data_IF_605589551461
#
_entry.id   IF_605589551461
#
_cell.length_a   1.000
_cell.length_b   1.000
_cell.length_c   1.000
_cell.angle_alpha   90.00
_cell.angle_beta   90.00
_cell.angle_gamma   90.00
#
_symmetry.space_group_name_H-M   'P 1'
#
loop_
_entity.id
_entity.type
_entity.pdbx_description
1 polymer ?
#
# COMPACT_ATOMS: atom_id res chain seq x y z
N UNK A 1 -7.26 -3.61 0.84
CA UNK A 1 -6.04 -4.19 0.11
C UNK A 1 -6.94 -3.70 -1.08
N UNK A 2 -5.77 -3.31 -1.76
CA UNK A 2 -6.26 -2.27 -3.44
C UNK A 2 -5.71 -3.46 -4.16
N UNK A 3 -6.77 -3.52 -5.29
CA UNK A 3 -6.86 -4.26 -6.34
C UNK A 3 -7.59 -3.98 -7.81
N UNK A 4 -6.34 -4.22 -8.76
CA UNK A 4 -6.44 -3.44 -9.89
C UNK A 4 -7.37 -4.70 -11.29
N UNK A 5 -8.21 -3.90 -11.62
CA UNK A 5 -9.66 -4.55 -12.24
C UNK A 5 -9.17 -4.97 -13.98
N UNK A 6 -10.28 -5.59 -14.59
CA UNK A 6 -10.60 -6.43 -15.72
C UNK A 6 -9.93 -5.91 -17.43
N UNK A 7 -10.68 -4.39 -17.20
CA UNK A 7 -9.89 -3.44 -18.54
C UNK A 7 -8.72 -2.90 -18.68
N UNK A 8 -8.02 -2.84 -17.61
CA UNK A 8 -6.89 -2.65 -17.75
C UNK A 8 -5.91 -4.25 -18.46
N UNK A 9 -7.03 -5.36 -18.85
CA UNK A 9 -5.77 -6.28 -18.79
C UNK A 9 -5.35 -6.71 -20.63
N UNK A 10 -6.43 -5.74 -21.34
CA UNK A 10 -6.43 -5.69 -22.53
C UNK A 10 -5.21 -4.66 -23.46
N UNK A 11 -5.30 -3.87 -22.52
CA UNK A 11 -3.89 -2.18 -22.83
C UNK A 11 -2.71 -3.12 -22.72
N UNK A 12 -2.57 -3.73 -21.04
CA UNK A 12 -1.53 -4.35 -20.79
C UNK A 12 -1.14 -5.65 -21.61
N UNK A 13 -1.74 -6.43 -21.84
CA UNK A 13 -1.68 -7.64 -23.25
C UNK A 13 -1.08 -7.08 -24.16
N UNK A 14 -1.61 -6.28 -24.65
CA UNK A 14 -1.29 -5.47 -25.82
C UNK A 14 0.23 -4.94 -25.91
N UNK A 15 0.63 -4.35 -25.01
CA UNK A 15 1.79 -3.72 -24.45
C UNK A 15 3.07 -4.28 -24.52
N UNK A 16 2.57 -5.75 -24.13
CA UNK A 16 3.79 -6.85 -24.27
C UNK A 16 3.51 -7.99 -24.98
N UNK A 17 2.83 -7.55 -26.15
CA UNK A 17 2.24 -8.55 -26.63
C UNK A 17 3.65 -9.26 -27.55
N UNK A 18 4.52 -8.42 -28.27
CA UNK A 18 5.12 -8.60 -29.21
C UNK A 18 6.32 -9.33 -28.32
N UNK A 19 7.13 -9.42 -26.79
CA UNK A 19 7.87 -9.60 -26.29
C UNK A 19 7.87 -11.46 -25.71
N UNK A 20 8.62 -12.48 -25.49
CA UNK A 20 8.70 -13.17 -25.19
C UNK A 20 8.13 -13.94 -23.70
N UNK A 21 7.47 -15.02 -23.47
CA UNK A 21 6.49 -14.56 -21.84
C UNK A 21 7.40 -14.66 -20.82
N UNK A 22 9.07 -14.77 -20.66
CA UNK A 22 9.58 -14.53 -19.52
C UNK A 22 9.74 -12.51 -19.48
N UNK A 23 9.98 -12.20 -20.65
CA UNK A 23 10.10 -10.58 -20.64
C UNK A 23 8.73 -9.98 -20.45
N UNK A 24 7.43 -10.35 -20.67
CA UNK A 24 6.22 -10.03 -20.58
C UNK A 24 6.06 -9.66 -19.12
N UNK A 25 6.22 -11.00 -18.68
CA UNK A 25 6.31 -11.28 -16.85
C UNK A 25 7.29 -10.20 -16.07
N UNK A 26 8.60 -10.00 -16.73
CA UNK A 26 9.26 -8.69 -16.23
C UNK A 26 8.92 -7.47 -16.59
N UNK A 27 8.17 -7.35 -17.34
CA UNK A 27 7.91 -5.85 -17.79
C UNK A 27 6.27 -5.61 -17.13
N UNK A 28 5.19 -6.27 -16.94
CA UNK A 28 4.55 -6.65 -16.03
C UNK A 28 5.22 -6.52 -14.60
N UNK A 29 5.61 -7.38 -14.34
CA UNK A 29 6.29 -6.69 -12.95
C UNK A 29 7.12 -5.44 -12.36
N UNK A 30 7.60 -5.45 -13.52
CA UNK A 30 8.10 -3.34 -13.30
C UNK A 30 6.72 -2.42 -13.10
N UNK A 31 5.85 -2.64 -13.96
CA UNK A 31 4.68 -1.54 -14.05
C UNK A 31 4.11 -1.44 -12.66
N UNK A 32 3.52 -2.88 -12.26
CA UNK A 32 3.29 -3.36 -10.89
C UNK A 32 4.06 -2.92 -9.42
N UNK A 33 5.13 -2.78 -10.28
CA UNK A 33 6.22 -1.92 -8.72
C UNK A 33 5.89 -0.55 -8.95
N UNK A 34 5.99 -0.22 -9.98
CA UNK A 34 5.70 1.57 -9.89
C UNK A 34 4.31 1.98 -9.51
N UNK A 35 3.04 1.26 -9.75
CA UNK A 35 1.89 1.43 -9.31
C UNK A 35 1.58 1.35 -7.84
N UNK A 36 2.25 0.35 -7.01
CA UNK A 36 2.06 0.15 -5.52
C UNK A 36 2.89 1.12 -4.86
N UNK A 37 4.38 1.21 -5.29
CA UNK A 37 4.94 2.76 -4.99
C UNK A 37 4.06 3.83 -4.91
N UNK A 38 3.44 4.31 -5.61
CA UNK A 38 2.62 5.70 -5.41
C UNK A 38 1.79 5.10 -4.49
N UNK A 39 1.22 4.38 -4.10
CA UNK A 39 0.07 4.63 -2.83
C UNK A 39 0.99 4.11 -1.76
N UNK A 40 2.16 3.24 -1.26
CA UNK A 40 3.46 3.30 -0.36
C UNK A 40 3.78 5.06 0.38
N UNK A 41 3.96 5.86 -1.13
CA UNK A 41 4.68 7.18 -0.74
C UNK A 41 3.45 8.02 -0.42
N UNK A 42 2.19 7.47 -0.74
CA UNK A 42 0.86 8.65 -0.36
C UNK A 42 0.23 8.25 0.76
N UNK A 43 0.50 6.93 1.64
CA UNK A 43 -0.09 6.30 2.84
C UNK A 43 1.10 6.79 3.70
N UNK A 44 2.01 6.97 3.21
CA UNK A 44 3.36 7.33 4.15
C UNK A 44 3.44 8.92 4.58
N UNK A 45 2.77 9.58 3.65
CA UNK A 45 2.92 11.15 3.85
C UNK A 45 1.52 11.29 4.33
N UNK A 46 0.19 10.81 4.36
CA UNK A 46 -0.93 11.00 4.63
C UNK A 46 -0.65 10.50 6.42
N UNK A 47 -0.37 9.52 6.84
CA UNK A 47 0.22 9.47 8.13
C UNK A 47 0.91 10.11 8.70
N UNK A 48 2.00 10.53 7.81
CA UNK A 48 3.42 11.92 8.29
C UNK A 48 2.71 12.89 8.86
N UNK A 49 1.52 13.62 8.11
CA UNK A 49 0.53 14.58 8.05
C UNK A 49 0.05 15.04 9.49
N UNK A 50 -0.80 13.37 9.95
CA UNK A 50 -1.72 13.32 11.28
C UNK A 50 -1.14 13.05 12.41
N UNK A 51 0.42 12.58 12.34
CA UNK A 51 1.08 12.53 13.93
C UNK A 51 1.50 13.81 14.49
N UNK A 52 0.13 14.01 15.81
CA UNK A 52 0.89 14.85 16.21
C UNK A 52 2.56 15.56 16.97
N UNK A 53 3.03 14.48 17.25
CA UNK A 53 4.40 14.46 17.47
C UNK A 53 5.26 13.82 16.86
N UNK A 54 6.69 14.23 16.70
CA UNK A 54 7.49 13.62 15.42
C UNK A 54 8.83 13.35 16.82
N UNK A 55 9.35 12.08 16.91
CA UNK A 55 10.62 12.00 17.53
C UNK A 55 10.83 10.50 17.07
N UNK A 56 11.71 10.12 18.00
CA UNK A 56 12.58 8.93 18.18
C UNK A 56 11.83 7.39 18.14
N UNK A 57 10.21 7.69 18.50
CA UNK A 57 9.61 6.23 19.48
C UNK A 57 8.37 6.78 18.56
N UNK A 58 8.17 7.72 17.29
CA UNK A 58 7.25 7.63 16.46
C UNK A 58 7.53 7.25 14.98
N UNK A 59 8.80 6.64 14.86
CA UNK A 59 9.31 5.97 13.43
C UNK A 59 9.23 4.77 13.34
N UNK A 60 8.89 4.15 14.18
CA UNK A 60 8.52 2.33 13.38
C UNK A 60 7.46 2.17 12.55
N UNK A 61 6.56 2.63 12.61
CA UNK A 61 5.20 2.33 11.76
C UNK A 61 5.63 2.94 10.23
N UNK A 62 6.39 4.45 10.91
CA UNK A 62 6.74 5.37 9.43
C UNK A 62 7.46 4.60 8.25
N UNK A 63 8.26 3.62 9.38
CA UNK A 63 9.63 3.00 8.41
C UNK A 63 8.94 2.12 8.34
N UNK A 64 8.25 1.23 8.52
CA UNK A 64 7.53 0.02 7.96
C UNK A 64 6.64 -0.19 6.74
N UNK A 65 6.68 0.95 6.36
CA UNK A 65 5.74 1.18 4.94
C UNK A 65 6.79 0.43 3.61
N UNK A 66 6.04 -0.75 3.01
CA UNK A 66 7.02 -1.01 2.22
C UNK A 66 6.19 -1.50 0.64
N UNK A 67 6.59 -2.58 -0.31
CA UNK A 67 6.42 -2.52 -1.02
C UNK A 67 5.95 -4.08 -1.94
N UNK A 68 5.59 -5.19 -2.16
CA UNK A 68 6.05 -6.32 -2.46
C UNK A 68 5.07 -6.70 -3.71
N UNK A 69 5.82 -7.32 -4.76
CA UNK A 69 5.43 -7.89 -5.99
C UNK A 69 5.53 -9.19 -5.89
N UNK A 70 4.60 -9.86 -6.21
CA UNK A 70 4.27 -11.62 -5.51
C UNK A 70 5.69 -12.24 -6.94
N UNK A 71 5.95 -13.36 -6.35
CA UNK A 71 7.12 -13.87 -7.30
C UNK A 71 6.40 -14.71 -8.63
N UNK A 72 5.31 -15.48 -8.54
CA UNK A 72 4.66 -16.49 -9.03
C UNK A 72 3.54 -15.90 -9.52
N UNK A 73 3.13 -14.89 -9.52
CA UNK A 73 1.73 -14.48 -10.01
C UNK A 73 1.68 -12.87 -10.53
N UNK A 74 1.78 -12.59 -11.32
CA UNK A 74 0.78 -10.83 -11.44
C UNK A 74 0.19 -10.19 -10.14
N UNK A 75 0.48 -9.24 -9.71
CA UNK A 75 0.18 -8.62 -8.35
C UNK A 75 1.24 -8.09 -7.36
N UNK A 76 0.72 -6.96 -7.26
CA UNK A 76 1.33 -6.50 -6.12
C UNK A 76 1.00 -5.62 -5.11
N UNK A 77 1.63 -5.58 -4.08
CA UNK A 77 0.98 -4.84 -2.39
C UNK A 77 1.57 -3.80 -1.80
N UNK A 78 1.12 -2.84 -0.97
CA UNK A 78 1.49 -2.21 -1.00
C UNK A 78 1.23 -1.99 0.77
N UNK A 79 1.97 -1.94 1.56
CA UNK A 79 1.27 -2.30 3.13
C UNK A 79 2.38 -1.72 4.03
N UNK A 80 3.08 -3.05 4.93
CA UNK A 80 3.80 -2.87 6.11
C UNK A 80 4.98 -4.34 6.09
N UNK A 81 6.82 -3.75 6.26
CA UNK A 81 7.17 -4.78 6.32
C UNK A 81 6.87 -5.53 7.73
N UNK A 82 7.00 -7.17 8.25
CA UNK A 82 7.32 -7.14 9.40
C UNK A 82 8.71 -7.67 10.37
N UNK A 83 9.12 -7.13 11.22
CA UNK A 83 7.85 -7.05 12.58
C UNK A 83 6.77 -6.05 12.51
N UNK A 84 7.32 -4.54 11.49
CA UNK A 84 6.34 -3.38 11.83
C UNK A 84 5.65 -3.43 11.17
N UNK A 85 4.33 -2.64 11.51
CA UNK A 85 3.27 -2.07 11.39
C UNK A 85 1.91 -3.35 11.99
N UNK A 86 2.36 -3.92 12.99
CA UNK A 86 1.90 -5.27 13.29
C UNK A 86 0.07 -4.47 13.74
N UNK A 87 0.27 -3.28 14.57
CA UNK A 87 -0.93 -2.44 14.67
C UNK A 87 -1.28 -1.75 13.69
N UNK A 88 -0.89 -1.28 12.62
CA UNK A 88 -1.78 0.00 11.42
C UNK A 88 -2.53 -0.51 11.41
N UNK A 89 -3.36 -1.43 11.16
CA UNK A 89 -4.80 -1.23 11.10
C UNK A 89 -5.64 -0.33 12.30
N UNK A 90 -5.05 -0.81 13.84
CA UNK A 90 -5.89 -0.16 14.56
C UNK A 90 -5.56 1.32 14.50
N UNK A 91 -4.23 1.99 13.77
CA UNK A 91 -3.82 3.42 13.50
C UNK A 91 -4.56 3.96 12.11
N UNK A 92 -5.15 3.27 10.96
CA UNK A 92 -5.58 3.35 10.28
C UNK A 92 -7.35 3.38 9.80
N UNK A 93 -7.75 2.39 10.81
CA UNK A 93 -9.92 2.38 11.19
C UNK A 93 -9.86 2.66 12.11
N UNK A 94 -9.18 3.46 13.21
CA UNK A 94 -9.25 3.20 14.42
C UNK A 94 -9.77 2.47 15.56
N UNK A 95 -9.66 2.42 16.68
CA UNK A 95 -10.59 1.72 17.82
C UNK A 95 -11.82 1.72 17.88
N UNK A 96 -12.78 0.91 18.50
CA UNK A 96 -14.01 1.09 18.97
C UNK A 96 -14.23 1.05 20.77
N UNK A 97 -14.74 2.10 21.22
CA UNK A 97 -15.15 2.35 22.84
C UNK A 97 -14.81 1.22 23.16
N UNK A 98 -14.24 1.40 24.49
CA UNK A 98 -14.23 0.35 25.58
C UNK A 98 -14.09 0.65 26.93
N UNK A 99 -14.58 0.17 27.22
CA UNK A 99 -15.20 0.12 28.90
C UNK A 99 -14.83 -1.33 29.78
N UNK A 100 -14.47 -1.27 30.76
CA UNK A 100 -13.72 -1.92 32.16
C UNK A 100 -15.27 -2.93 32.37
N UNK A 101 -14.82 -4.08 32.36
CA UNK A 101 -15.73 -4.89 33.32
C UNK A 101 -16.23 -4.83 35.02
N UNK A 102 -15.23 -3.80 35.58
CA UNK A 102 -15.10 -4.32 36.91
C UNK A 102 -14.00 -5.22 37.63
N UNK A 103 -13.04 -4.25 38.22
CA UNK A 103 -12.27 -5.22 39.01
C UNK A 103 -11.71 -3.94 40.40
N UNK A 104 -11.47 -5.12 41.57
CA UNK A 104 -11.44 -4.29 42.81
C UNK A 104 -10.52 -2.68 42.70
N UNK A 105 -9.88 -2.67 42.02
CA UNK A 105 -9.40 -0.92 41.89
C UNK A 105 -10.18 -0.27 40.49
N UNK A 106 -11.29 -0.65 40.11
CA UNK A 106 -11.76 -0.03 38.77
C UNK A 106 -13.14 -0.22 38.91
N UNK A 107 -14.19 1.14 38.83
CA UNK A 107 -15.20 0.53 38.31
C UNK A 107 -15.59 0.07 37.63
N UNK A 108 -16.57 -0.66 37.22
CA UNK A 108 -17.27 -1.33 35.91
C UNK A 108 -18.37 -0.18 35.26
N UNK A 109 -17.75 0.02 33.87
CA UNK A 109 -18.47 1.15 33.13
C UNK A 109 -17.32 1.83 32.43
N UNK A 110 -16.06 2.26 33.45
CA UNK A 110 -15.19 3.13 33.11
C UNK A 110 -14.43 3.14 31.96
N UNK A 111 -14.62 4.48 30.86
CA UNK A 111 -13.96 4.37 29.43
C UNK A 111 -12.74 3.48 29.21
N UNK A 112 -11.97 3.26 28.40
CA UNK A 112 -10.79 2.88 28.34
C UNK A 112 -10.36 3.42 26.97
N UNK A 113 -10.80 5.10 26.53
CA UNK A 113 -10.39 5.15 25.12
C UNK A 113 -11.03 4.97 24.12
N UNK A 114 -11.39 5.98 23.26
CA UNK A 114 -11.20 5.55 22.06
C UNK A 114 -9.92 6.32 20.94
N UNK A 115 -9.98 5.63 20.07
CA UNK A 115 -8.67 5.90 19.42
C UNK A 115 -9.46 6.25 17.75
N UNK A 116 -9.50 7.38 17.29
CA UNK A 116 -10.29 7.85 16.26
C UNK A 116 -9.07 7.27 14.93
N UNK A 117 -9.99 6.94 13.69
CA UNK A 117 -9.36 6.58 12.56
C UNK A 117 -8.25 7.37 11.87
N UNK A 118 -7.77 7.51 11.40
CA UNK A 118 -6.06 7.95 10.61
C UNK A 118 -6.60 7.94 9.43
N UNK A 119 -7.17 7.22 8.50
CA UNK A 119 -7.81 7.00 7.67
C UNK A 119 -6.36 7.18 6.25
N UNK A 120 -5.11 6.89 6.66
CA UNK A 120 -4.05 7.31 5.46
C UNK A 120 -3.96 6.27 4.52
N UNK A 121 -4.49 5.17 4.59
CA UNK A 121 -4.64 4.45 3.60
C UNK A 121 -5.83 4.45 2.70
N UNK A 122 -7.12 4.69 3.32
CA UNK A 122 -8.14 4.76 2.58
C UNK A 122 -7.86 5.88 1.64
N UNK A 123 -7.59 6.75 2.35
CA UNK A 123 -7.07 8.22 1.53
C UNK A 123 -6.29 8.04 0.59
N UNK A 124 -5.21 7.29 0.79
CA UNK A 124 -4.33 7.00 -0.51
C UNK A 124 -4.96 5.93 -0.95
N UNK A 125 -5.85 5.46 -1.26
CA UNK A 125 -6.38 4.60 -2.49
C UNK A 125 -7.24 5.63 -3.18
N UNK A 126 -8.17 6.16 -2.42
CA UNK A 126 -9.22 7.47 -2.92
C UNK A 126 -8.78 8.21 -4.09
N UNK A 127 -7.00 8.76 -3.60
CA UNK A 127 -6.31 10.05 -4.23
C UNK A 127 -5.30 9.68 -5.34
N UNK A 128 -5.03 8.25 -4.85
CA UNK A 128 -3.89 7.91 -5.84
C UNK A 128 -4.45 6.98 -7.16
N UNK A 129 -5.51 6.45 -6.94
CA UNK A 129 -6.21 5.19 -8.05
C UNK A 129 -5.77 5.51 -9.70
N UNK A 130 -5.68 6.63 -10.06
CA UNK A 130 -5.58 6.70 -11.49
C UNK A 130 -4.06 6.91 -11.72
N UNK A 131 -3.38 8.14 -10.55
CA UNK A 131 -2.13 8.02 -10.63
C UNK A 131 -0.90 6.66 -10.70
N UNK A 132 -1.52 5.87 -9.52
CA UNK A 132 -0.71 4.32 -9.72
C UNK A 132 -1.39 3.30 -11.26
N UNK A 133 -2.40 3.92 -11.45
CA UNK A 133 -2.99 2.80 -13.12
C UNK A 133 -1.98 3.98 -14.28
N UNK A 134 -1.34 5.05 -14.24
CA UNK A 134 -0.63 5.96 -15.11
C UNK A 134 1.12 5.08 -14.96
N UNK A 135 0.89 5.05 -13.71
CA UNK A 135 2.45 4.59 -13.13
C UNK A 135 2.66 3.11 -13.51
N UNK A 136 1.26 2.39 -13.75
CA UNK A 136 1.38 0.99 -14.32
C UNK A 136 2.08 0.99 -15.79
N UNK A 137 0.97 1.35 -16.38
CA UNK A 137 1.31 1.42 -17.94
C UNK A 137 2.66 2.41 -17.95
N UNK A 138 2.99 3.52 -17.54
CA UNK A 138 4.45 4.05 -18.15
C UNK A 138 5.54 3.51 -17.26
N UNK A 139 5.65 2.40 -16.61
CA UNK A 139 6.05 1.08 -15.79
C UNK A 139 6.41 0.19 -16.68
N UNK A 140 5.41 -0.03 -17.45
CA UNK A 140 5.48 -1.60 -18.50
C UNK A 140 6.24 -1.01 -19.85
N UNK A 141 5.48 0.17 -20.03
CA UNK A 141 6.32 1.10 -21.51
C UNK A 141 7.25 0.96 -21.45
N UNK A 142 8.16 1.33 -20.02
CA UNK A 142 9.60 1.94 -19.97
C UNK A 142 10.24 0.52 -19.76
N UNK A 143 10.04 -0.69 -19.30
CA UNK A 143 10.15 -1.93 -19.22
C UNK A 143 10.48 -2.48 -20.77
N UNK A 144 9.20 -2.39 -21.50
CA UNK A 144 9.37 -3.26 -22.84
C UNK A 144 10.55 -2.18 -23.88
N UNK A 145 10.45 -0.98 -23.81
CA UNK A 145 11.30 0.05 -24.23
C UNK A 145 12.92 -0.63 -24.42
N UNK A 146 13.13 -0.52 -22.36
CA UNK A 146 14.31 -1.45 -21.76
C UNK A 146 14.69 -2.66 -22.35
N UNK A 147 13.48 -3.85 -22.93
CA UNK A 147 14.25 -5.02 -23.50
C UNK A 147 14.40 -4.62 -24.77
N UNK A 148 13.80 -4.18 -25.39
CA UNK A 148 13.90 -4.32 -27.09
C UNK A 148 15.20 -3.60 -27.56
N UNK A 149 16.11 -2.53 -26.30
CA UNK A 149 16.99 -1.78 -26.60
C UNK A 149 17.95 -2.56 -26.56
N UNK A 150 18.35 -3.97 -25.58
CA UNK A 150 18.92 -5.12 -24.98
C UNK A 150 19.13 -6.27 -26.46
N UNK A 151 18.43 -6.48 -27.35
CA UNK A 151 18.17 -7.37 -28.11
C UNK A 151 18.62 -6.89 -29.38
#
# INVERSE_FOLDING_TARGET
MIQIRTIDRENIIYLVDQLETFEKDKAIKSGLRAAVNVFRVRGRSNLRSRLLHHGKQTGHLMNSFTTRVKRNKLGALAGFDRPGGNHSHLVDAGTRARTTTGKKSVRAGASRGLMPANRFWEDAKVSEEKKAMDALYAGIERAVQRINDRG
#
